data_IF_609442977860
#
_entry.id   IF_609442977860
#
_cell.length_a   1.000
_cell.length_b   1.000
_cell.length_c   1.000
_cell.angle_alpha   90.00
_cell.angle_beta   90.00
_cell.angle_gamma   90.00
#
_symmetry.space_group_name_H-M   'P 1'
#
loop_
_entity.id
_entity.type
_entity.pdbx_description
1 polymer ?
#
# COMPACT_ATOMS: atom_id res chain seq x y z
N UNK A 1 9.24 7.63 20.12
CA UNK A 1 9.10 6.40 19.31
C UNK A 1 9.12 5.16 20.39
N UNK A 2 7.62 4.68 20.40
CA UNK A 2 8.22 3.18 21.13
C UNK A 2 8.88 2.10 20.04
N UNK A 3 9.75 1.13 20.72
CA UNK A 3 10.78 0.23 20.20
C UNK A 3 9.56 -0.67 18.97
N UNK A 4 8.58 -1.27 19.40
CA UNK A 4 7.59 -1.82 18.49
C UNK A 4 6.84 -0.94 17.27
N UNK A 5 6.82 0.20 16.77
CA UNK A 5 6.65 1.29 15.99
C UNK A 5 7.96 1.42 15.35
N UNK A 6 9.21 1.83 15.81
CA UNK A 6 10.47 1.68 15.39
C UNK A 6 10.59 0.40 14.50
N UNK A 7 10.90 -1.40 14.85
CA UNK A 7 10.88 -1.85 14.63
C UNK A 7 10.45 -2.24 13.19
N UNK A 8 8.84 -1.98 13.14
CA UNK A 8 8.35 -1.97 12.38
C UNK A 8 8.37 -1.14 11.31
N UNK A 9 9.05 0.31 11.58
CA UNK A 9 8.66 0.68 10.26
C UNK A 9 10.13 0.65 9.85
N UNK A 10 11.40 0.30 10.17
CA UNK A 10 12.47 -0.15 10.18
C UNK A 10 12.60 -1.86 9.26
N UNK A 11 11.39 -2.20 9.24
CA UNK A 11 11.63 -3.69 8.57
C UNK A 11 12.55 -4.46 9.33
N UNK A 12 12.80 -4.31 10.56
CA UNK A 12 13.83 -5.06 11.57
C UNK A 12 13.30 -6.21 11.77
N UNK A 13 11.71 -6.68 11.94
CA UNK A 13 11.42 -7.94 11.84
C UNK A 13 11.30 -9.06 10.44
N UNK A 14 12.34 -10.27 11.00
CA UNK A 14 12.36 -10.62 9.22
C UNK A 14 11.43 -11.60 9.20
N UNK A 15 10.53 -11.53 7.87
CA UNK A 15 9.85 -12.04 6.81
C UNK A 15 10.34 -13.48 7.23
N UNK A 16 10.10 -14.35 7.81
CA UNK A 16 10.79 -16.16 7.89
C UNK A 16 10.07 -16.75 6.34
N UNK A 17 10.74 -17.59 6.18
CA UNK A 17 9.78 -18.76 4.93
C UNK A 17 8.36 -18.28 5.37
N UNK A 18 8.11 -18.56 6.29
CA UNK A 18 6.41 -18.58 6.24
C UNK A 18 5.81 -17.49 6.18
N UNK A 19 6.25 -16.52 6.52
CA UNK A 19 5.61 -14.91 5.95
C UNK A 19 6.29 -14.81 4.29
N UNK A 20 7.24 -15.26 3.57
CA UNK A 20 7.38 -15.20 2.23
C UNK A 20 6.14 -15.99 1.82
N UNK A 21 5.52 -17.14 2.16
CA UNK A 21 4.53 -17.91 1.57
C UNK A 21 3.09 -17.33 1.76
N UNK A 22 3.35 -16.80 3.16
CA UNK A 22 1.74 -15.76 3.16
C UNK A 22 1.46 -14.90 2.46
N UNK A 23 2.43 -13.83 2.22
CA UNK A 23 3.02 -13.25 1.42
C UNK A 23 2.40 -13.20 -0.17
N UNK A 24 3.03 -14.40 -0.82
CA UNK A 24 2.66 -14.72 -2.01
C UNK A 24 1.41 -15.36 -2.33
N UNK A 25 1.09 -15.67 -1.54
CA UNK A 25 -0.99 -16.10 -1.13
C UNK A 25 -1.54 -15.43 -1.79
N UNK A 26 -1.20 -13.99 -0.18
CA UNK A 26 -1.67 -12.66 -0.69
C UNK A 26 -1.43 -12.03 -1.98
N UNK A 27 -0.50 -11.78 -2.40
CA UNK A 27 -0.20 -11.21 -4.05
C UNK A 27 -0.97 -12.42 -5.21
N UNK A 28 -1.05 -13.43 -5.14
CA UNK A 28 -2.12 -14.28 -5.66
C UNK A 28 -3.38 -14.21 -5.82
N UNK A 29 -4.09 -13.70 -4.52
CA UNK A 29 -5.73 -13.14 -4.31
C UNK A 29 -5.87 -11.53 -4.84
N UNK A 30 -4.66 -10.98 -4.54
CA UNK A 30 -4.92 -9.68 -4.59
C UNK A 30 -5.10 -9.59 -6.58
N UNK A 31 -4.15 -10.62 -6.84
CA UNK A 31 -4.32 -10.60 -8.67
C UNK A 31 -5.73 -11.58 -9.48
N UNK A 32 -6.07 -12.57 -8.54
CA UNK A 32 -6.83 -13.43 -9.57
C UNK A 32 -8.29 -13.08 -8.88
N UNK A 33 -8.54 -12.16 -7.70
CA UNK A 33 -9.81 -11.83 -7.61
C UNK A 33 -10.24 -10.26 -8.54
N UNK A 34 -9.29 -9.31 -8.55
CA UNK A 34 -9.73 -8.46 -10.08
C UNK A 34 -10.02 -9.01 -11.08
N UNK A 35 -9.13 -9.78 -11.65
CA UNK A 35 -9.67 -11.01 -12.78
C UNK A 35 -10.74 -11.55 -12.82
N UNK A 36 -11.20 -12.24 -11.50
CA UNK A 36 -12.97 -13.28 -12.21
C UNK A 36 -13.85 -11.83 -11.42
N UNK A 37 -13.67 -11.28 -10.78
CA UNK A 37 -14.56 -10.06 -10.68
C UNK A 37 -14.57 -9.12 -11.74
N UNK A 38 -13.98 -8.80 -12.61
CA UNK A 38 -13.50 -8.34 -14.17
C UNK A 38 -14.38 -8.97 -15.21
N UNK A 39 -13.95 -9.85 -15.12
CA UNK A 39 -14.71 -10.81 -16.04
C UNK A 39 -15.86 -11.43 -15.88
N UNK A 40 -16.31 -11.22 -14.72
CA UNK A 40 -17.88 -11.50 -14.31
C UNK A 40 -18.99 -10.50 -14.41
N UNK A 41 -18.46 -9.30 -13.96
CA UNK A 41 -19.15 -7.99 -13.66
C UNK A 41 -18.28 -6.55 -14.54
N UNK A 42 -17.44 -6.59 -15.15
CA UNK A 42 -17.06 -5.43 -16.08
C UNK A 42 -16.55 -4.63 -14.96
N UNK A 43 -16.87 -3.16 -15.11
CA UNK A 43 -16.09 -2.25 -14.53
C UNK A 43 -17.00 -2.32 -12.98
N UNK A 44 -18.04 -2.78 -13.09
CA UNK A 44 -18.86 -2.91 -11.35
C UNK A 44 -17.89 -3.97 -10.44
N UNK A 45 -17.56 -4.67 -11.33
CA UNK A 45 -16.35 -5.64 -10.73
C UNK A 45 -15.19 -5.34 -10.46
N UNK A 46 -14.39 -4.55 -10.88
CA UNK A 46 -13.66 -3.21 -10.16
C UNK A 46 -13.56 -2.64 -9.52
N UNK A 47 -14.82 -1.92 -8.93
CA UNK A 47 -15.64 -1.21 -8.15
C UNK A 47 -15.67 -1.66 -6.84
N UNK A 48 -16.52 -3.09 -6.81
CA UNK A 48 -16.35 -3.87 -6.13
C UNK A 48 -15.38 -4.10 -5.18
N UNK A 49 -14.24 -4.58 -6.07
CA UNK A 49 -12.57 -5.06 -5.68
C UNK A 49 -11.83 -3.19 -4.83
N UNK A 50 -12.14 -2.27 -5.54
CA UNK A 50 -11.51 -1.19 -5.08
C UNK A 50 -12.93 -0.32 -3.52
N UNK A 51 -13.84 -0.88 -3.29
CA UNK A 51 -14.56 -1.20 -2.00
C UNK A 51 -13.72 -2.00 -1.03
N UNK A 52 -13.59 -3.17 -1.37
CA UNK A 52 -12.96 -3.86 -0.49
C UNK A 52 -11.87 -3.53 -0.11
N UNK A 53 -11.06 -2.94 -0.85
CA UNK A 53 -9.59 -2.86 -0.11
C UNK A 53 -9.71 -1.30 0.46
N UNK A 54 -10.46 -0.66 -0.16
CA UNK A 54 -10.77 0.64 0.97
C UNK A 54 -10.81 0.26 2.60
N UNK A 55 -12.26 -0.83 2.61
CA UNK A 55 -12.15 -1.41 4.06
C UNK A 55 -11.52 -1.84 4.46
N UNK A 56 -10.61 -2.79 3.84
CA UNK A 56 -9.49 -3.47 4.71
C UNK A 56 -8.46 -2.61 4.85
N UNK A 57 -8.10 -1.75 4.27
CA UNK A 57 -7.07 -0.26 4.26
C UNK A 57 -7.43 0.43 5.42
N UNK A 58 -8.59 0.53 5.59
CA UNK A 58 -9.54 1.39 7.00
C UNK A 58 -9.19 0.56 7.59
N UNK A 59 -9.80 -0.77 8.50
CA UNK A 59 -9.49 -1.41 9.10
C UNK A 59 -8.04 -1.84 10.23
N UNK A 60 -7.30 -1.78 9.12
CA UNK A 60 -5.43 -2.17 8.78
C UNK A 60 -5.05 -0.51 9.51
N UNK A 61 -5.57 0.24 9.32
CA UNK A 61 -5.54 1.91 9.67
C UNK A 61 -5.67 2.11 10.55
N UNK A 62 -7.11 1.31 11.22
CA UNK A 62 -7.46 1.37 12.85
C UNK A 62 -6.01 0.28 13.79
N UNK A 63 -6.23 -0.49 13.00
CA UNK A 63 -5.23 -1.30 14.05
C UNK A 63 -4.26 -0.98 14.30
N UNK A 64 -3.50 -0.61 12.76
CA UNK A 64 -1.89 -0.10 13.32
C UNK A 64 -2.09 1.26 14.56
N UNK A 65 -2.88 2.08 14.09
CA UNK A 65 -3.11 3.35 15.45
C UNK A 65 -3.13 2.78 16.69
N UNK A 66 -3.99 1.94 16.75
CA UNK A 66 -4.27 1.10 18.34
C UNK A 66 -2.99 0.02 18.42
N UNK A 67 -2.21 0.08 17.54
CA UNK A 67 -1.16 -1.69 18.15
C UNK A 67 0.35 -1.02 18.08
N UNK A 68 0.34 -0.32 17.40
CA UNK A 68 1.74 0.87 17.17
C UNK A 68 1.69 1.96 17.59
N UNK A 69 0.90 2.72 17.86
CA UNK A 69 1.23 4.22 18.55
C UNK A 69 1.43 5.10 17.46
N UNK A 70 0.71 4.46 16.33
CA UNK A 70 0.52 5.85 14.99
C UNK A 70 -0.19 7.40 15.60
N UNK A 71 -0.01 8.47 15.78
CA UNK A 71 -1.10 9.67 15.69
C UNK A 71 -1.35 10.44 14.29
N UNK A 72 -1.94 11.04 14.86
CA UNK A 72 -2.62 11.74 13.33
C UNK A 72 -1.44 12.96 12.58
N UNK A 73 -0.55 12.58 12.12
CA UNK A 73 0.52 13.04 11.31
C UNK A 73 0.79 12.69 9.96
N UNK A 74 1.52 13.47 9.18
CA UNK A 74 1.83 13.24 7.75
C UNK A 74 3.04 12.09 8.03
N UNK A 75 4.44 11.98 9.29
CA UNK A 75 5.22 11.31 9.51
C UNK A 75 4.45 10.07 9.99
N UNK A 76 3.57 10.02 10.33
CA UNK A 76 2.54 8.65 10.73
C UNK A 76 2.18 8.07 9.82
N UNK A 77 1.39 8.68 9.05
CA UNK A 77 0.64 8.26 7.34
C UNK A 77 2.53 7.90 6.47
N UNK A 78 3.04 8.55 6.73
CA UNK A 78 4.63 7.98 6.53
C UNK A 78 4.98 6.90 6.50
N UNK A 79 5.06 6.43 7.80
CA UNK A 79 5.30 5.92 8.56
C UNK A 79 4.63 4.18 8.78
N UNK A 80 3.49 4.40 8.61
CA UNK A 80 2.34 3.45 8.54
C UNK A 80 2.52 3.04 6.83
N UNK A 81 2.98 3.62 5.89
CA UNK A 81 2.98 3.56 4.28
C UNK A 81 4.56 2.63 4.09
N UNK A 82 5.36 2.75 4.89
CA UNK A 82 6.39 2.05 5.23
C UNK A 82 6.22 0.86 5.63
N UNK A 83 5.51 0.42 6.67
CA UNK A 83 5.28 -0.48 7.50
C UNK A 83 4.32 -1.87 6.49
N UNK A 84 3.48 -0.84 5.69
CA UNK A 84 2.97 -2.07 4.66
C UNK A 84 4.08 -2.57 3.59
N UNK A 85 4.70 -1.64 3.39
CA UNK A 85 5.84 -1.51 1.63
C UNK A 85 6.52 -3.18 2.24
N UNK A 86 7.21 -2.64 3.82
CA UNK A 86 8.25 -4.07 4.71
C UNK A 86 7.42 -5.15 4.18
N UNK A 87 5.56 -5.05 5.07
CA UNK A 87 4.87 -6.45 4.68
C UNK A 87 4.23 -6.62 3.53
N UNK A 88 4.25 -6.26 2.30
CA UNK A 88 4.16 -6.40 1.35
C UNK A 88 5.49 -6.60 0.01
N UNK A 89 6.54 -6.63 0.74
CA UNK A 89 7.96 -6.90 0.19
C UNK A 89 8.46 -6.04 -0.72
N UNK A 90 7.88 -4.85 -0.79
CA UNK A 90 8.34 -3.54 -1.67
C UNK A 90 9.31 -3.45 -1.58
N UNK A 91 10.37 -2.72 -2.38
CA UNK A 91 11.28 -2.04 -1.18
C UNK A 91 10.81 -0.42 -1.97
N UNK A 92 10.56 0.69 -1.44
CA UNK A 92 10.04 1.91 -1.19
C UNK A 92 11.76 2.90 -0.94
N UNK A 93 11.60 3.78 -1.58
CA UNK A 93 12.70 5.21 -1.03
C UNK A 93 11.34 6.15 -1.05
N UNK A 94 11.52 7.05 0.16
CA UNK A 94 10.88 7.95 0.20
C UNK A 94 11.45 9.05 0.87
N UNK A 95 11.14 10.12 -0.52
CA UNK A 95 11.79 11.00 -0.77
C UNK A 95 10.77 12.44 -0.13
N UNK A 96 11.33 13.10 1.16
CA UNK A 96 10.70 14.54 1.69
C UNK A 96 11.15 15.54 0.73
N UNK A 97 9.69 15.84 -0.01
CA UNK A 97 10.35 16.89 -0.69
C UNK A 97 10.19 18.29 -0.31
N UNK A 98 9.17 17.99 0.58
CA UNK A 98 9.14 19.52 1.83
C UNK A 98 8.77 18.97 3.07
N UNK A 99 8.73 19.80 4.03
CA UNK A 99 7.85 19.59 5.39
C UNK A 99 6.32 19.23 5.58
N UNK A 100 5.73 18.93 4.31
CA UNK A 100 4.49 19.43 4.30
C UNK A 100 3.87 17.93 2.95
N UNK A 101 5.26 17.34 2.39
CA UNK A 101 5.38 16.49 0.95
C UNK A 101 6.49 15.61 1.59
N UNK A 102 5.84 14.47 1.12
CA UNK A 102 6.50 13.46 1.06
C UNK A 102 6.22 12.45 -0.27
N UNK A 103 7.24 11.58 -1.22
CA UNK A 103 6.92 11.09 -2.13
C UNK A 103 7.62 9.74 -2.17
N UNK A 104 6.72 8.76 -2.49
CA UNK A 104 7.06 6.90 -2.43
C UNK A 104 7.36 6.64 -3.78
N UNK A 105 8.37 6.30 -4.41
CA UNK A 105 9.05 6.13 -5.24
C UNK A 105 9.64 4.45 -4.87
N UNK A 106 8.34 3.61 -5.67
CA UNK A 106 8.76 1.94 -5.57
C UNK A 106 9.67 1.85 -6.36
N UNK A 107 11.02 1.48 -5.73
CA UNK A 107 12.22 0.69 -6.75
C UNK A 107 12.10 -1.07 -6.89
N UNK A 108 10.86 -1.73 -6.32
CA UNK A 108 10.87 -2.75 -6.64
C UNK A 108 9.10 -3.28 -5.84
N UNK A 109 7.90 -3.24 -6.66
CA UNK A 109 6.68 -3.63 -5.72
C UNK A 109 6.31 -4.92 -6.58
N UNK A 110 6.39 -5.96 -5.91
CA UNK A 110 6.12 -7.42 -6.09
C UNK A 110 4.36 -7.55 -6.47
N UNK A 111 3.86 -6.57 -6.50
CA UNK A 111 2.09 -6.53 -6.72
C UNK A 111 1.97 -6.06 -8.21
N UNK A 112 3.06 -5.16 -8.59
CA UNK A 112 3.02 -4.84 -10.07
C UNK A 112 3.78 -6.07 -10.92
N UNK A 113 5.02 -6.54 -10.51
CA UNK A 113 5.29 -7.68 -11.38
C UNK A 113 3.63 -8.67 -11.33
N UNK A 114 3.14 -9.04 -10.35
CA UNK A 114 2.50 -9.93 -10.35
C UNK A 114 1.47 -9.30 -11.06
N UNK A 115 1.06 -8.39 -11.52
CA UNK A 115 -0.20 -7.79 -12.19
C UNK A 115 0.10 -7.83 -13.79
N UNK A 116 1.96 -7.21 -13.96
CA UNK A 116 2.16 -7.89 -15.43
C UNK A 116 2.04 -9.11 -15.52
N UNK A 117 2.36 -9.90 -15.05
CA UNK A 117 2.50 -11.64 -15.34
C UNK A 117 1.09 -11.73 -15.83
N UNK A 118 0.24 -10.97 -15.52
CA UNK A 118 -1.64 -11.57 -15.62
C UNK A 118 -1.92 -10.44 -17.10
N UNK A 119 -0.70 -9.51 -17.88
CA UNK A 119 -1.13 -9.04 -18.95
C UNK A 119 -1.99 -7.32 -18.81
N UNK A 120 -2.65 -7.42 -17.05
CA UNK A 120 -2.56 -6.47 -17.07
C UNK A 120 -2.93 -5.53 -15.22
N UNK A 121 -2.66 -4.07 -15.23
CA UNK A 121 -2.18 -3.68 -13.93
C UNK A 121 -3.67 -3.52 -13.36
N UNK A 122 -3.96 -3.74 -11.99
CA UNK A 122 -5.09 -3.38 -11.20
C UNK A 122 -4.56 -2.31 -10.03
N UNK A 123 -3.47 -1.53 -10.16
CA UNK A 123 -2.89 -1.03 -9.09
C UNK A 123 -4.18 0.13 -8.70
N UNK A 124 -5.09 0.72 -9.88
CA UNK A 124 -5.93 1.72 -9.27
C UNK A 124 -7.01 1.19 -8.43
N UNK A 125 -7.86 0.00 -8.55
CA UNK A 125 -8.55 -1.15 -7.83
C UNK A 125 -8.37 -1.64 -6.46
N UNK A 126 -6.84 -1.99 -6.38
CA UNK A 126 -6.38 -2.83 -5.37
C UNK A 126 -5.31 -2.01 -4.28
N UNK A 127 -4.31 -1.45 -5.38
CA UNK A 127 -3.26 -0.92 -4.10
C UNK A 127 -3.67 0.41 -3.72
N UNK A 128 -4.14 1.31 -4.95
CA UNK A 128 -4.58 2.87 -4.58
C UNK A 128 -5.73 2.76 -3.41
N UNK A 129 -7.01 2.13 -3.43
CA UNK A 129 -7.85 2.22 -2.53
C UNK A 129 -7.29 1.85 -1.11
N UNK A 130 -6.69 0.80 -0.94
CA UNK A 130 -5.77 -0.11 0.29
C UNK A 130 -4.93 1.38 0.89
N UNK A 131 -3.80 1.76 -0.15
CA UNK A 131 -2.73 2.15 0.95
C UNK A 131 -3.44 4.15 0.73
N UNK A 132 -4.48 4.32 -0.11
CA UNK A 132 -5.19 5.84 0.14
C UNK A 132 -5.84 5.90 1.58
N UNK A 133 -6.62 4.72 2.01
CA UNK A 133 -7.14 4.38 3.22
C UNK A 133 -6.10 4.49 4.12
N UNK A 134 -5.18 4.01 4.62
CA UNK A 134 -3.83 3.95 5.01
C UNK A 134 -3.58 5.36 5.48
N UNK A 135 -3.31 5.86 3.93
CA UNK A 135 -3.12 7.16 4.91
C UNK A 135 -4.21 8.45 5.19
N UNK A 136 -4.96 7.97 6.02
CA UNK A 136 -5.75 8.81 6.63
C UNK A 136 -5.61 8.57 7.95
N UNK A 137 -4.65 8.08 8.33
CA UNK A 137 -3.70 7.82 9.61
C UNK A 137 -3.29 9.10 10.36
N UNK A 138 -2.83 9.97 9.10
CA UNK A 138 -2.97 11.30 9.31
C UNK A 138 -4.03 12.17 9.22
N UNK A 139 -3.87 13.15 10.05
CA UNK A 139 -5.25 14.19 10.28
C UNK A 139 -4.82 14.86 9.06
N UNK A 140 -6.29 14.70 7.62
CA UNK A 140 -5.66 15.69 7.01
C UNK A 140 -4.66 15.64 5.83
N UNK A 141 -4.08 14.39 5.72
CA UNK A 141 -3.35 13.71 4.77
C UNK A 141 -4.12 13.56 3.78
N UNK A 142 -3.64 14.20 2.48
CA UNK A 142 -3.81 13.94 1.18
C UNK A 142 -3.23 13.09 0.43
N UNK A 143 -3.97 12.13 -0.59
CA UNK A 143 -3.23 10.96 -1.57
C UNK A 143 -3.26 11.41 -2.70
N UNK A 144 -1.69 11.21 -3.54
CA UNK A 144 -1.70 11.47 -5.03
C UNK A 144 -1.25 10.50 -5.98
N UNK A 145 -1.06 10.20 -7.05
CA UNK A 145 -0.48 9.09 -7.75
C UNK A 145 0.49 10.36 -8.97
N UNK A 146 1.64 10.95 -8.52
CA UNK A 146 2.90 11.69 -8.91
C UNK A 146 2.86 10.78 -10.25
N UNK A 147 3.12 9.43 -10.29
CA UNK A 147 3.20 8.34 -11.42
C UNK A 147 2.39 7.37 -11.29
N UNK A 148 1.62 7.13 -12.29
CA UNK A 148 0.99 5.98 -12.60
C UNK A 148 2.36 4.74 -12.55
N UNK A 149 1.60 3.48 -12.43
CA UNK A 149 2.61 2.61 -12.91
C UNK A 149 2.26 1.90 -14.35
N UNK A 150 2.94 1.67 -15.14
CA UNK A 150 3.12 1.39 -16.42
C UNK A 150 4.10 0.26 -17.23
N UNK A 151 4.30 -0.08 -18.41
CA UNK A 151 5.16 -0.70 -18.72
C UNK A 151 6.60 -0.52 -18.71
N UNK A 152 7.05 0.63 -18.02
CA UNK A 152 8.31 1.16 -17.64
C UNK A 152 8.25 0.67 -16.25
N UNK A 153 7.57 0.57 -15.30
CA UNK A 153 7.78 0.01 -14.07
C UNK A 153 6.89 0.95 -13.16
N UNK A 154 7.14 0.58 -11.75
CA UNK A 154 6.12 0.63 -10.62
C UNK A 154 5.53 2.30 -10.41
N UNK A 155 4.85 2.16 -9.98
CA UNK A 155 4.42 3.94 -9.65
C UNK A 155 5.17 4.73 -8.24
N UNK A 156 5.15 6.57 -8.72
CA UNK A 156 5.52 6.80 -7.76
C UNK A 156 4.00 7.71 -7.04
N UNK A 157 4.07 7.80 -5.87
CA UNK A 157 2.78 8.09 -4.83
C UNK A 157 3.40 9.22 -3.76
N UNK A 158 2.35 9.97 -3.37
CA UNK A 158 2.99 10.79 -2.75
C UNK A 158 2.26 11.04 -1.36
N UNK A 159 2.24 12.23 -0.30
CA UNK A 159 1.64 12.11 1.10
C UNK A 159 1.62 13.62 1.10
N UNK A 160 0.77 14.50 1.08
CA UNK A 160 0.92 15.86 1.42
C UNK A 160 -0.40 16.36 2.73
N UNK A 161 -0.07 17.77 3.44
CA UNK A 161 -0.83 17.95 3.98
C UNK A 161 -0.99 19.38 3.74
N UNK A 162 -2.39 20.16 3.54
CA UNK A 162 -2.48 21.50 2.76
C UNK A 162 -1.84 22.67 3.69
#
# INVERSE_FOLDING_TARGET
>A
MGVMKTAAVKGIIPAGNKVGELRSNLMRLMTEMPIVLEERFGAAGLEAVSEIFRRLGEDDAKAMKDRLGFDDTLKDAHDAWMVIGHVMGSKMKADWVSDKRVEFHHLYCPQYDAFKERGKLYCDSVCLPYVSAVGTIGKGVEIDVVKAADDNGPCVKGLSVP
#
